data_IF_018083468661
#
_entry.id   IF_018083468661
#
_cell.length_a   1.000
_cell.length_b   1.000
_cell.length_c   1.000
_cell.angle_alpha   90.00
_cell.angle_beta   90.00
_cell.angle_gamma   90.00
#
_symmetry.space_group_name_H-M   'P 1'
#
loop_
_entity.id
_entity.type
_entity.pdbx_description
1 polymer ?
#
# COMPACT_ATOMS: atom_id res chain seq x y z
N UNK A 1 -24.26 6.39 12.48
CA UNK A 1 -23.59 7.45 11.67
C UNK A 1 -25.00 8.70 11.80
N UNK A 2 -24.58 10.16 12.08
CA UNK A 2 -25.72 10.99 12.26
C UNK A 2 -26.47 10.92 10.49
N UNK A 3 -27.96 11.06 10.93
CA UNK A 3 -28.58 11.30 9.29
C UNK A 3 -27.81 12.31 8.57
N UNK A 4 -27.28 13.40 9.22
CA UNK A 4 -26.40 14.26 7.97
C UNK A 4 -25.55 14.12 6.65
N UNK A 5 -24.79 12.77 7.28
CA UNK A 5 -23.83 12.54 6.36
C UNK A 5 -24.62 11.48 5.45
N UNK A 6 -25.60 10.32 5.98
CA UNK A 6 -26.36 10.06 4.53
C UNK A 6 -27.49 11.72 3.54
N UNK A 7 -27.61 12.66 4.12
CA UNK A 7 -28.12 13.79 3.70
C UNK A 7 -27.21 14.60 2.51
N UNK A 8 -25.44 14.49 2.80
CA UNK A 8 -24.59 14.56 2.24
C UNK A 8 -24.20 14.15 0.95
N UNK A 9 -24.77 12.73 1.25
CA UNK A 9 -24.07 11.55 0.30
C UNK A 9 -25.23 11.17 -0.72
N UNK A 10 -26.45 11.56 -0.61
CA UNK A 10 -27.72 11.20 -0.76
C UNK A 10 -27.36 11.42 -2.36
N UNK A 11 -27.45 12.26 -2.96
CA UNK A 11 -26.79 12.63 -4.42
C UNK A 11 -26.14 11.87 -5.20
N UNK A 12 -25.08 10.75 -4.59
CA UNK A 12 -24.55 9.85 -4.76
C UNK A 12 -25.42 8.18 -4.49
N UNK A 13 -26.19 8.08 -3.27
CA UNK A 13 -26.77 7.20 -3.23
C UNK A 13 -27.41 6.80 -3.85
N UNK A 14 -28.69 7.45 -4.23
CA UNK A 14 -30.05 7.33 -4.96
C UNK A 14 -29.47 7.26 -6.62
N UNK A 15 -28.59 7.29 -7.08
CA UNK A 15 -28.39 6.84 -8.56
C UNK A 15 -27.64 5.70 -8.42
N UNK A 16 -26.99 5.29 -7.29
CA UNK A 16 -26.18 3.61 -7.03
C UNK A 16 -27.01 2.83 -6.82
N UNK A 17 -28.25 3.04 -6.11
CA UNK A 17 -29.01 2.09 -5.62
C UNK A 17 -30.23 1.88 -7.14
N UNK A 18 -30.89 3.08 -8.21
CA UNK A 18 -31.15 2.81 -9.10
C UNK A 18 -30.55 2.29 -10.19
N UNK A 19 -29.16 2.33 -10.10
CA UNK A 19 -28.70 1.39 -11.09
C UNK A 19 -28.28 -0.21 -10.51
N UNK A 20 -27.98 -0.06 -9.08
CA UNK A 20 -28.26 -1.43 -8.37
C UNK A 20 -29.65 -2.12 -9.03
N UNK A 21 -30.69 -1.74 -8.58
CA UNK A 21 -31.62 -2.13 -9.05
C UNK A 21 -31.93 -2.71 -10.51
N UNK A 22 -31.15 -1.97 -11.78
CA UNK A 22 -31.01 -2.38 -13.16
C UNK A 22 -30.75 -3.15 -13.34
N UNK A 23 -29.23 -3.60 -12.53
CA UNK A 23 -28.53 -4.65 -12.54
C UNK A 23 -29.58 -6.32 -12.10
N UNK A 24 -29.84 -6.00 -10.66
CA UNK A 24 -30.74 -7.03 -9.94
C UNK A 24 -31.91 -7.04 -11.18
N UNK A 25 -32.49 -6.30 -11.62
CA UNK A 25 -33.38 -6.64 -13.11
C UNK A 25 -33.34 -7.56 -13.90
N UNK A 26 -32.00 -7.81 -14.12
CA UNK A 26 -31.10 -8.27 -15.87
C UNK A 26 -30.93 -9.47 -15.00
N UNK A 27 -30.06 -9.61 -13.76
CA UNK A 27 -29.80 -10.65 -13.62
C UNK A 27 -30.48 -12.00 -12.24
N UNK A 28 -31.09 -11.04 -11.68
CA UNK A 28 -32.10 -11.56 -10.64
C UNK A 28 -31.39 -11.89 -9.41
N UNK A 29 -30.46 -11.33 -9.09
CA UNK A 29 -29.43 -11.33 -7.79
C UNK A 29 -28.63 -10.65 -7.50
N UNK A 30 -29.17 -10.15 -5.89
CA UNK A 30 -28.15 -8.88 -5.64
C UNK A 30 -26.98 -9.20 -5.65
N UNK A 31 -26.13 -10.58 -5.29
CA UNK A 31 -24.83 -10.40 -5.27
C UNK A 31 -24.06 -10.05 -6.47
N UNK A 32 -24.41 -10.50 -7.57
CA UNK A 32 -24.15 -10.22 -8.77
C UNK A 32 -24.71 -9.02 -9.39
N UNK A 33 -25.51 -8.05 -9.01
CA UNK A 33 -26.19 -6.62 -8.99
C UNK A 33 -25.19 -6.13 -8.06
N UNK A 34 -24.35 -6.52 -6.98
CA UNK A 34 -23.34 -5.61 -6.32
C UNK A 34 -21.96 -5.81 -6.97
N UNK A 35 -22.22 -6.66 -7.91
CA UNK A 35 -20.27 -7.00 -8.77
C UNK A 35 -20.42 -5.77 -9.66
N UNK A 36 -21.55 -6.14 -10.26
CA UNK A 36 -22.07 -5.15 -11.76
C UNK A 36 -22.09 -3.82 -11.47
N UNK A 37 -22.54 -3.51 -10.16
CA UNK A 37 -22.08 -2.13 -9.60
C UNK A 37 -21.00 -1.50 -9.65
N UNK A 38 -20.07 -2.15 -8.89
CA UNK A 38 -18.82 -2.37 -8.46
C UNK A 38 -18.19 -2.19 -9.94
N UNK A 39 -18.23 -2.93 -11.00
CA UNK A 39 -17.54 -3.71 -12.42
C UNK A 39 -17.91 -1.57 -13.11
N UNK A 40 -19.06 -1.44 -12.77
CA UNK A 40 -19.64 -0.55 -13.37
C UNK A 40 -18.65 1.45 -13.26
N UNK A 41 -19.10 1.42 -11.79
CA UNK A 41 -18.69 2.53 -10.94
C UNK A 41 -16.85 2.71 -11.47
N UNK A 42 -16.16 1.30 -10.95
CA UNK A 42 -14.71 1.19 -11.35
C UNK A 42 -14.40 1.58 -12.88
N UNK A 43 -15.36 1.18 -14.20
CA UNK A 43 -14.81 1.63 -15.25
C UNK A 43 -15.33 2.92 -15.31
N UNK A 44 -16.27 3.72 -14.93
CA UNK A 44 -16.45 5.11 -15.32
C UNK A 44 -15.31 5.97 -14.43
N UNK A 45 -14.38 5.30 -13.54
CA UNK A 45 -13.50 5.89 -12.55
C UNK A 45 -12.01 5.71 -13.62
N UNK A 46 -12.20 4.92 -14.60
CA UNK A 46 -10.81 4.08 -14.71
C UNK A 46 -9.79 5.13 -15.24
N UNK A 47 -10.35 6.54 -16.05
CA UNK A 47 -9.48 7.32 -16.76
C UNK A 47 -9.13 8.13 -15.84
N UNK A 48 -9.51 8.16 -13.95
CA UNK A 48 -9.13 9.19 -13.48
C UNK A 48 -8.25 8.53 -12.20
N UNK A 49 -8.32 7.03 -12.53
CA UNK A 49 -7.49 5.95 -11.58
C UNK A 49 -6.14 5.91 -12.43
N UNK A 50 -6.62 5.90 -13.94
CA UNK A 50 -5.18 6.02 -14.48
C UNK A 50 -4.35 7.47 -14.25
N UNK A 51 -4.94 8.15 -14.30
CA UNK A 51 -3.75 9.34 -14.01
C UNK A 51 -3.46 9.70 -12.69
N UNK A 52 -4.28 9.16 -11.56
CA UNK A 52 -3.66 8.38 -10.30
C UNK A 52 -2.59 7.27 -10.34
N UNK A 53 -2.69 6.63 -11.04
CA UNK A 53 -1.76 5.79 -11.02
C UNK A 53 -0.45 6.19 -12.04
N UNK A 54 -0.53 7.01 -12.83
CA UNK A 54 0.86 7.69 -13.50
C UNK A 54 1.03 8.66 -12.54
N UNK A 55 0.84 9.52 -11.61
CA UNK A 55 1.21 10.24 -10.67
C UNK A 55 2.16 9.51 -9.53
N UNK A 56 1.35 8.13 -9.19
CA UNK A 56 2.33 7.46 -8.59
C UNK A 56 4.02 7.17 -9.01
N UNK A 57 2.99 6.33 -10.07
CA UNK A 57 4.62 5.92 -10.69
C UNK A 57 5.63 7.00 -10.73
N UNK A 58 5.80 7.95 -11.13
CA UNK A 58 6.80 9.37 -10.99
C UNK A 58 7.33 9.50 -9.87
N UNK A 59 6.55 9.63 -8.66
CA UNK A 59 7.21 9.11 -7.46
C UNK A 59 8.49 7.97 -7.05
N UNK A 60 7.97 7.14 -7.77
CA UNK A 60 8.39 5.83 -7.83
C UNK A 60 9.90 6.00 -8.33
N UNK A 61 10.14 6.85 -9.21
CA UNK A 61 11.37 7.24 -10.11
C UNK A 61 12.01 7.95 -8.97
N UNK A 62 11.60 8.71 -8.99
CA UNK A 62 11.98 9.71 -7.37
C UNK A 62 12.44 9.26 -6.15
N UNK A 63 11.51 7.77 -6.05
CA UNK A 63 12.18 7.21 -4.33
C UNK A 63 13.54 7.08 -4.13
N UNK A 64 14.72 6.47 -5.09
CA UNK A 64 16.01 6.86 -4.61
C UNK A 64 16.58 8.05 -4.31
N UNK A 65 16.13 9.00 -4.58
CA UNK A 65 16.39 10.48 -4.44
C UNK A 65 15.99 10.46 -3.30
N UNK A 66 14.78 10.35 -3.03
CA UNK A 66 14.15 11.02 -1.67
C UNK A 66 15.12 10.10 -0.27
N UNK A 67 15.63 8.96 -0.96
CA UNK A 67 16.31 8.29 0.37
C UNK A 67 18.13 8.65 0.63
N UNK A 68 18.27 8.94 -0.32
CA UNK A 68 19.48 9.82 -0.33
C UNK A 68 19.15 11.27 0.12
N UNK A 69 18.78 11.86 -0.21
CA UNK A 69 18.31 13.22 0.85
C UNK A 69 17.93 12.48 2.46
N UNK A 70 17.21 11.70 2.54
CA UNK A 70 16.54 11.06 3.67
C UNK A 70 17.91 10.45 4.69
N UNK A 71 19.05 10.35 3.77
CA UNK A 71 20.75 9.43 4.45
C UNK A 71 21.09 10.54 4.65
N UNK A 72 21.33 11.62 3.92
CA UNK A 72 22.56 12.85 4.15
C UNK A 72 21.98 13.33 5.37
N UNK A 73 20.49 13.70 5.57
CA UNK A 73 19.90 14.31 6.61
C UNK A 73 19.91 13.91 7.96
N UNK A 74 19.89 12.53 7.83
CA UNK A 74 19.21 11.47 9.03
C UNK A 74 19.33 11.67 10.56
N UNK A 75 20.32 12.75 10.65
CA UNK A 75 20.54 12.93 12.25
C UNK A 75 19.83 14.41 12.38
N UNK A 76 19.35 15.34 11.03
CA UNK A 76 18.06 16.48 11.70
C UNK A 76 17.07 16.43 10.44
N UNK A 77 16.31 15.82 11.58
CA UNK A 77 14.69 15.29 10.95
C UNK A 77 13.57 16.51 10.64
N UNK A 78 14.25 17.82 11.09
CA UNK A 78 14.00 18.98 10.38
C UNK A 78 14.40 19.37 9.57
N UNK A 79 15.57 19.71 9.12
CA UNK A 79 16.47 19.50 7.78
C UNK A 79 15.56 18.89 6.45
N UNK A 80 15.80 17.48 7.49
CA UNK A 80 15.21 16.62 6.31
C UNK A 80 14.12 16.67 5.84
N UNK A 81 12.66 16.87 6.87
CA UNK A 81 11.60 17.48 6.16
C UNK A 81 11.65 18.45 4.88
N UNK A 82 12.60 19.28 5.70
CA UNK A 82 11.95 20.37 4.27
C UNK A 82 12.84 20.52 3.45
N UNK A 83 14.12 20.01 3.14
CA UNK A 83 14.93 19.35 1.36
C UNK A 83 14.07 18.38 1.28
N UNK A 84 13.41 17.50 1.73
CA UNK A 84 12.13 16.31 1.09
C UNK A 84 11.10 17.06 0.55
N UNK A 85 10.57 18.43 1.18
CA UNK A 85 9.70 19.36 0.36
C UNK A 85 10.05 20.00 -0.46
N UNK A 86 11.08 20.59 -0.55
CA UNK A 86 11.95 21.21 -1.48
C UNK A 86 11.44 20.53 -3.08
N UNK A 87 12.54 19.40 -2.92
CA UNK A 87 12.39 18.38 -3.35
C UNK A 87 11.14 18.49 -4.21
N UNK A 88 10.28 17.82 -3.83
CA UNK A 88 8.76 17.42 -4.28
C UNK A 88 7.94 18.70 -5.09
N UNK A 89 8.77 20.43 -3.95
CA UNK A 89 8.17 20.80 -5.39
C UNK A 89 9.41 21.22 -6.21
N UNK A 90 9.88 21.46 -6.50
CA UNK A 90 11.69 21.17 -7.36
C UNK A 90 10.91 20.58 -8.84
N UNK A 91 10.51 19.51 -8.27
CA UNK A 91 10.13 17.83 -9.53
C UNK A 91 8.99 17.85 -9.76
N UNK A 92 7.88 19.02 -9.09
CA UNK A 92 6.23 19.60 -9.21
C UNK A 92 5.68 17.93 -9.02
N UNK A 93 6.17 16.99 -8.22
CA UNK A 93 6.00 15.73 -7.26
C UNK A 93 4.58 15.81 -6.44
N UNK A 94 3.64 15.68 -6.54
CA UNK A 94 2.22 15.96 -4.94
C UNK A 94 2.51 14.76 -4.66
N UNK A 95 3.36 14.44 -3.30
CA UNK A 95 3.22 13.70 -1.96
C UNK A 95 1.39 13.16 -2.18
N UNK A 96 0.50 13.91 -1.86
CA UNK A 96 -0.58 13.57 -1.67
C UNK A 96 -1.60 12.44 -3.03
N UNK A 97 -1.04 12.75 -4.08
CA UNK A 97 -1.19 11.95 -5.23
C UNK A 97 -1.51 10.55 -4.29
N UNK A 98 -0.38 10.19 -3.78
CA UNK A 98 -0.65 8.59 -3.26
C UNK A 98 -1.60 8.25 -2.11
N UNK A 99 -2.45 8.93 -1.67
CA UNK A 99 -3.45 9.25 -0.90
C UNK A 99 -4.74 9.15 -1.46
N UNK A 100 -4.82 9.95 -2.30
CA UNK A 100 -6.04 10.27 -3.35
C UNK A 100 -6.94 9.22 -3.75
N UNK A 101 -6.36 7.75 -3.78
CA UNK A 101 -7.45 6.32 -3.88
C UNK A 101 -8.43 6.39 -2.77
N UNK A 102 -7.56 6.62 -1.35
CA UNK A 102 -8.62 6.70 0.16
C UNK A 102 -9.66 7.42 0.08
N UNK A 103 -9.25 9.21 -0.41
CA UNK A 103 -10.37 9.74 -0.90
C UNK A 103 -11.53 9.88 -1.28
N UNK A 104 -11.27 9.28 -2.18
CA UNK A 104 -12.48 8.58 -3.31
C UNK A 104 -13.10 7.67 -2.82
N UNK A 105 -12.29 6.49 -2.54
CA UNK A 105 -13.02 4.96 -2.46
C UNK A 105 -14.06 5.43 -0.81
N UNK A 106 -13.50 6.60 0.13
CA UNK A 106 -14.85 6.32 1.25
C UNK A 106 -16.29 6.81 1.02
N UNK A 107 -16.26 7.99 0.63
CA UNK A 107 -17.51 8.52 0.21
C UNK A 107 -18.23 7.27 -0.63
N UNK A 108 -17.68 6.79 -1.58
CA UNK A 108 -17.86 5.34 -2.29
C UNK A 108 -18.16 4.11 -1.51
N UNK A 109 -17.88 3.97 -0.36
CA UNK A 109 -17.75 2.84 0.83
C UNK A 109 -18.71 3.25 1.03
N UNK A 110 -19.11 4.49 1.76
CA UNK A 110 -20.32 5.08 2.73
C UNK A 110 -21.43 4.62 2.48
N UNK A 111 -21.76 5.33 0.84
CA UNK A 111 -22.64 5.62 0.15
C UNK A 111 -23.26 3.75 0.12
N UNK A 112 -22.23 3.00 -0.33
CA UNK A 112 -22.75 1.47 -0.69
C UNK A 112 -23.15 1.06 0.39
N UNK A 113 -22.24 1.31 1.73
CA UNK A 113 -22.92 0.74 3.31
C UNK A 113 -24.05 1.00 3.27
N UNK A 114 -24.82 2.40 2.64
CA UNK A 114 -25.90 2.86 3.26
C UNK A 114 -27.23 2.22 2.74
N UNK A 115 -26.57 1.74 0.89
CA UNK A 115 -27.14 1.45 0.40
C UNK A 115 -27.65 -0.67 0.45
N UNK A 116 -26.93 -0.66 1.05
CA UNK A 116 -26.71 -2.14 1.67
C UNK A 116 -27.17 -2.30 2.75
N UNK A 117 -27.40 -1.34 3.73
CA UNK A 117 -28.15 -1.58 5.29
C UNK A 117 -29.37 -0.99 5.59
N UNK A 118 -29.81 -0.11 4.54
CA UNK A 118 -31.48 0.65 4.37
C UNK A 118 -31.33 0.46 3.32
N UNK A 119 -31.05 0.27 1.90
CA UNK A 119 -32.17 0.31 1.16
C UNK A 119 -32.14 -0.85 0.44
N UNK A 120 -31.67 -1.72 0.17
CA UNK A 120 -31.07 -3.41 -0.08
C UNK A 120 -32.37 -3.74 0.78
N UNK A 121 -32.43 -3.87 2.06
CA UNK A 121 -32.63 -4.24 3.35
C UNK A 121 -34.20 -4.31 3.10
N UNK A 122 -34.78 -2.85 2.50
CA UNK A 122 -36.23 -2.64 2.30
C UNK A 122 -36.77 -3.14 1.06
N UNK A 123 -35.62 -3.04 0.11
CA UNK A 123 -35.95 -3.99 -1.44
C UNK A 123 -36.33 -5.54 -1.07
N UNK A 124 -35.22 -6.48 -0.27
CA UNK A 124 -35.66 -7.75 -0.43
C UNK A 124 -36.78 -7.87 0.78
N UNK A 125 -37.27 -6.87 1.82
CA UNK A 125 -37.99 -7.12 2.65
C UNK A 125 -39.74 -6.83 2.16
N UNK A 126 -40.15 -6.12 0.98
CA UNK A 126 -40.94 -5.89 0.46
C UNK A 126 -41.94 -5.27 1.39
N UNK A 127 -43.38 -4.60 1.16
CA UNK A 127 -43.82 -3.45 1.53
C UNK A 127 -43.88 -3.70 3.65
N UNK A 128 -43.67 -4.74 4.03
CA UNK A 128 -43.62 -5.11 5.50
C UNK A 128 -42.69 -4.36 6.47
N UNK A 129 -42.06 -2.96 5.79
CA UNK A 129 -41.49 -2.46 6.77
C UNK A 129 -41.14 -2.49 8.08
N UNK A 130 -42.03 -2.45 8.73
CA UNK A 130 -41.98 -2.56 10.31
C UNK A 130 -41.43 -3.80 10.46
N UNK A 131 -41.32 -4.96 10.01
CA UNK A 131 -41.15 -6.04 10.56
C UNK A 131 -39.35 -6.12 10.52
N UNK A 132 -38.80 -5.51 9.35
CA UNK A 132 -37.74 -5.41 9.02
C UNK A 132 -36.80 -4.28 10.02
N UNK A 133 -37.45 -3.49 10.17
CA UNK A 133 -36.92 -2.16 11.24
C UNK A 133 -36.20 -2.49 12.90
N UNK A 134 -37.16 -3.69 13.08
CA UNK A 134 -36.86 -4.80 14.29
C UNK A 134 -36.15 -6.16 13.99
N UNK A 135 -35.98 -6.59 13.01
CA UNK A 135 -35.77 -7.56 13.18
C UNK A 135 -34.18 -7.80 13.21
N UNK A 136 -33.75 -8.52 14.15
CA UNK A 136 -32.61 -9.48 13.93
C UNK A 136 -32.31 -10.33 12.51
N UNK A 137 -31.04 -10.28 12.35
CA UNK A 137 -30.29 -11.23 11.45
C UNK A 137 -30.88 -12.51 11.18
N UNK A 138 -31.56 -13.20 12.59
CA UNK A 138 -32.40 -14.17 12.77
C UNK A 138 -33.85 -14.25 12.39
N UNK A 139 -34.20 -13.33 12.53
CA UNK A 139 -36.01 -12.34 11.74
C UNK A 139 -36.03 -12.54 10.21
N UNK A 140 -34.73 -12.42 9.87
CA UNK A 140 -34.92 -12.09 8.16
C UNK A 140 -34.68 -13.51 8.00
N UNK A 141 -34.32 -14.31 8.26
CA UNK A 141 -34.53 -15.87 7.74
C UNK A 141 -36.57 -16.61 7.66
N UNK A 142 -36.84 -15.66 8.28
CA UNK A 142 -38.53 -16.39 9.26
C UNK A 142 -39.59 -15.19 8.25
N UNK A 143 -38.85 -14.16 7.83
CA UNK A 143 -39.86 -12.45 7.74
C UNK A 143 -39.94 -12.89 5.93
N UNK A 144 -40.61 -13.85 5.45
CA UNK A 144 -41.48 -14.17 4.09
C UNK A 144 -40.97 -13.82 2.85
N UNK A 145 -39.56 -13.42 2.84
CA UNK A 145 -38.73 -12.77 1.65
C UNK A 145 -38.52 -13.91 0.68
N UNK A 146 -38.83 -13.88 -0.44
CA UNK A 146 -38.77 -15.09 -0.80
C UNK A 146 -37.65 -15.95 -1.01
N UNK A 147 -37.89 -17.51 -0.46
CA UNK A 147 -36.25 -17.81 -0.10
C UNK A 147 -35.25 -18.14 -0.84
N UNK A 148 -34.07 -17.46 -0.45
CA UNK A 148 -32.52 -17.18 -0.79
C UNK A 148 -32.23 -16.31 -2.40
N UNK A 149 -33.83 -15.05 -1.79
CA UNK A 149 -33.68 -14.14 -2.88
C UNK A 149 -32.12 -13.06 -2.02
N UNK A 150 -32.02 -12.96 -0.85
CA UNK A 150 -30.98 -12.65 0.16
C UNK A 150 -29.39 -13.31 -0.44
N UNK A 151 -29.43 -14.89 -0.71
CA UNK A 151 -28.63 -15.56 -1.12
C UNK A 151 -27.81 -15.27 -1.79
N UNK A 152 -26.11 -15.73 -2.02
CA UNK A 152 -25.54 -15.30 -3.15
C UNK A 152 -24.61 -16.68 -2.82
N UNK A 153 -23.94 -17.36 -3.84
CA UNK A 153 -23.22 -18.28 -3.67
C UNK A 153 -23.14 -19.23 -2.47
N UNK A 154 -22.39 -19.28 -1.95
CA UNK A 154 -22.43 -19.56 -0.32
C UNK A 154 -22.48 -19.06 0.59
N UNK A 155 -22.88 -17.96 0.51
CA UNK A 155 -23.40 -16.62 1.47
C UNK A 155 -25.16 -16.68 1.38
N UNK A 156 -25.65 -17.11 3.03
CA UNK A 156 -27.05 -17.29 3.26
C UNK A 156 -27.81 -15.94 2.94
N UNK A 157 -27.04 -14.70 3.77
CA UNK A 157 -27.43 -13.71 3.52
C UNK A 157 -26.96 -12.17 3.53
N UNK A 158 -26.66 -11.56 2.64
CA UNK A 158 -26.36 -10.46 1.98
C UNK A 158 -26.26 -9.19 2.76
N UNK A 159 -27.15 -8.96 3.32
CA UNK A 159 -27.79 -8.36 3.94
C UNK A 159 -27.16 -7.85 5.50
N UNK A 160 -26.99 -8.95 6.37
CA UNK A 160 -26.34 -9.21 7.69
C UNK A 160 -25.11 -9.75 7.96
N UNK A 161 -24.61 -9.85 9.01
CA UNK A 161 -23.50 -10.24 9.47
C UNK A 161 -22.87 -11.57 9.23
N UNK A 162 -21.71 -11.65 8.24
CA UNK A 162 -21.34 -13.11 7.96
C UNK A 162 -20.98 -14.04 9.08
N UNK A 163 -21.24 -15.36 9.68
CA UNK A 163 -20.69 -15.79 10.93
C UNK A 163 -20.49 -17.25 10.61
N UNK A 164 -19.43 -18.03 11.51
CA UNK A 164 -19.01 -19.49 11.12
C UNK A 164 -18.76 -19.92 10.53
N UNK A 165 -18.87 -21.15 9.32
CA UNK A 165 -17.71 -21.58 8.49
C UNK A 165 -17.97 -20.06 7.00
N UNK A 166 -19.00 -19.41 6.73
CA UNK A 166 -19.02 -18.43 5.55
C UNK A 166 -18.21 -17.40 5.92
N UNK A 167 -17.93 -16.37 6.90
CA UNK A 167 -17.12 -15.77 7.90
C UNK A 167 -15.90 -16.06 7.45
N UNK A 168 -15.31 -17.48 7.87
CA UNK A 168 -14.02 -17.81 7.35
C UNK A 168 -13.82 -17.35 5.80
N UNK A 169 -14.71 -18.34 5.44
CA UNK A 169 -14.18 -18.09 3.74
C UNK A 169 -14.27 -16.82 3.29
N UNK A 170 -15.12 -16.00 3.62
CA UNK A 170 -15.02 -14.44 3.23
C UNK A 170 -13.85 -13.85 3.63
N UNK A 171 -13.13 -14.00 4.87
CA UNK A 171 -12.30 -13.30 5.55
C UNK A 171 -11.03 -14.00 4.39
N UNK A 172 -10.67 -15.14 4.45
CA UNK A 172 -9.61 -15.94 3.85
C UNK A 172 -9.74 -15.14 2.07
N UNK A 173 -10.79 -15.21 1.11
CA UNK A 173 -11.17 -14.86 0.28
C UNK A 173 -10.81 -13.30 0.08
N UNK A 174 -10.91 -12.25 0.95
CA UNK A 174 -10.76 -11.07 1.27
C UNK A 174 -9.47 -10.67 1.27
N UNK A 175 -8.59 -11.33 2.68
CA UNK A 175 -7.64 -11.44 2.79
C UNK A 175 -6.72 -11.92 1.95
N UNK A 176 -6.79 -12.74 1.25
CA UNK A 176 -5.99 -13.48 -0.27
C UNK A 176 -6.14 -12.57 -1.34
N UNK A 177 -7.31 -12.34 -1.70
CA UNK A 177 -7.23 -11.06 -3.03
C UNK A 177 -6.67 -9.96 -2.37
N UNK A 178 -7.07 -9.04 -1.27
CA UNK A 178 -6.26 -7.89 -0.99
C UNK A 178 -4.20 -7.71 -1.31
N UNK A 179 -3.87 -9.40 -0.50
CA UNK A 179 -2.74 -9.56 -0.55
C UNK A 179 -2.14 -9.92 -1.92
N UNK A 180 -2.86 -10.31 -2.54
CA UNK A 180 -2.33 -10.35 -4.42
C UNK A 180 -2.57 -9.01 -5.10
N UNK A 181 -3.11 -8.80 -4.96
CA UNK A 181 -3.09 -6.93 -5.13
C UNK A 181 -2.56 -6.06 -4.44
N UNK A 182 -1.99 -6.00 -3.62
CA UNK A 182 -1.08 -5.80 -2.47
C UNK A 182 0.68 -5.64 -3.45
N UNK A 183 0.92 -7.42 -3.96
CA UNK A 183 1.93 -7.63 -4.00
C UNK A 183 2.35 -6.93 -5.58
N UNK A 184 0.86 -6.76 -6.17
CA UNK A 184 1.34 -6.25 -7.71
C UNK A 184 1.42 -4.37 -7.57
N UNK A 185 0.93 -3.71 -6.34
CA UNK A 185 1.18 -2.69 -6.25
C UNK A 185 2.43 -2.24 -5.56
N UNK A 186 2.87 -2.66 -4.76
CA UNK A 186 4.19 -2.47 -3.73
C UNK A 186 5.27 -2.87 -4.09
N UNK A 187 5.98 -3.43 -5.25
CA UNK A 187 7.39 -4.45 -5.86
C UNK A 187 7.90 -3.53 -5.79
N UNK A 188 7.60 -1.85 -5.93
CA UNK A 188 8.81 -1.10 -6.02
C UNK A 188 9.23 -0.53 -4.69
N UNK A 189 8.45 -0.13 -3.94
CA UNK A 189 8.58 -0.06 -2.28
C UNK A 189 9.53 -0.62 -1.61
N UNK A 190 9.91 0.86 -0.47
CA UNK A 190 11.00 0.14 0.34
C UNK A 190 10.46 -1.06 1.56
N UNK A 191 10.97 -2.21 1.99
CA UNK A 191 10.45 -3.53 2.64
C UNK A 191 9.91 -3.23 3.77
N UNK A 192 10.32 -1.83 4.54
CA UNK A 192 9.79 -1.26 5.80
C UNK A 192 8.22 -1.23 5.43
N UNK A 193 7.88 0.09 4.07
CA UNK A 193 6.77 0.01 3.69
C UNK A 193 5.79 -0.87 3.23
N UNK A 194 6.41 -1.76 2.67
CA UNK A 194 5.97 -3.26 1.88
C UNK A 194 5.08 -3.91 2.90
N UNK A 195 6.10 -3.90 4.18
CA UNK A 195 5.19 -5.00 5.25
C UNK A 195 3.97 -4.73 5.69
N UNK A 196 4.26 -3.22 5.93
CA UNK A 196 2.91 -2.30 6.62
C UNK A 196 1.67 -2.34 5.61
N UNK A 197 2.01 -1.85 4.16
CA UNK A 197 1.19 -2.64 3.34
C UNK A 197 0.43 -4.00 3.54
N UNK A 198 1.44 -4.74 3.28
CA UNK A 198 0.91 -6.27 3.45
C UNK A 198 0.12 -6.77 4.74
N UNK A 199 0.64 -5.97 5.88
CA UNK A 199 0.10 -6.34 7.55
C UNK A 199 -1.32 -5.33 7.58
N UNK A 200 -1.83 -4.61 7.08
CA UNK A 200 -3.01 -3.29 7.06
C UNK A 200 -4.30 -4.54 7.16
N UNK A 201 -4.34 -5.09 5.78
CA UNK A 201 -5.14 -6.18 5.80
C UNK A 201 -5.69 -7.18 6.64
N UNK A 202 -4.56 -7.60 7.38
CA UNK A 202 -5.10 -8.41 8.61
C UNK A 202 -5.32 -7.79 9.62
N UNK A 203 -5.10 -6.47 9.75
CA UNK A 203 -5.63 -5.55 11.05
C UNK A 203 -6.80 -5.06 10.67
N UNK A 204 -7.37 -4.90 9.35
CA UNK A 204 -8.60 -4.62 8.86
C UNK A 204 -9.74 -5.20 9.40
N UNK A 205 -9.28 -6.71 9.16
CA UNK A 205 -10.37 -8.02 9.02
C UNK A 205 -11.53 -7.65 10.51
N UNK A 206 -10.60 -7.11 11.58
CA UNK A 206 -11.24 -6.93 13.11
C UNK A 206 -12.24 -5.89 13.03
N UNK A 207 -11.97 -5.00 12.08
CA UNK A 207 -12.93 -3.64 11.40
C UNK A 207 -13.89 -4.47 10.57
N UNK A 208 -13.52 -5.27 9.45
CA UNK A 208 -14.78 -5.82 8.28
C UNK A 208 -15.64 -7.30 9.19
N UNK A 209 -14.68 -7.14 10.22
CA UNK A 209 -16.22 -8.83 10.89
C UNK A 209 -17.57 -7.55 11.50
N UNK A 210 -17.81 -6.89 11.59
CA UNK A 210 -18.62 -5.65 12.18
C UNK A 210 -19.65 -5.49 10.67
N UNK A 211 -19.47 -5.45 9.74
CA UNK A 211 -20.33 -5.13 8.24
C UNK A 211 -20.74 -6.45 7.43
N UNK A 212 -21.96 -5.98 6.84
CA UNK A 212 -22.76 -6.49 5.83
C UNK A 212 -21.76 -7.58 5.29
N UNK A 213 -22.14 -8.81 4.71
CA UNK A 213 -21.10 -10.00 4.00
C UNK A 213 -21.66 -9.46 2.45
N UNK A 214 -22.76 -8.23 2.26
CA UNK A 214 -22.61 -7.93 0.86
C UNK A 214 -21.45 -6.95 0.44
N UNK A 215 -20.89 -6.24 1.62
CA UNK A 215 -19.85 -5.69 1.80
C UNK A 215 -18.48 -6.18 1.41
N UNK A 216 -18.05 -7.65 1.98
CA UNK A 216 -17.30 -8.28 1.92
C UNK A 216 -17.47 -8.58 0.28
N UNK A 217 -18.69 -9.52 -0.11
CA UNK A 217 -18.18 -9.52 -1.75
C UNK A 217 -17.99 -8.14 -3.04
N UNK A 218 -18.21 -6.43 -2.94
CA UNK A 218 -18.38 -5.51 -2.85
C UNK A 218 -16.47 -5.72 -3.03
N UNK A 219 -15.86 -5.59 -1.63
CA UNK A 219 -14.34 -5.32 -1.33
C UNK A 219 -13.56 -6.82 -1.91
N UNK A 220 -14.04 -7.65 -2.14
CA UNK A 220 -13.30 -9.10 -2.44
C UNK A 220 -13.53 -8.32 -4.42
N UNK A 221 -14.87 -7.80 -4.61
CA UNK A 221 -15.31 -7.70 -6.38
C UNK A 221 -13.68 -6.55 -6.69
N UNK A 222 -13.74 -5.64 -5.41
CA UNK A 222 -12.99 -4.17 -6.03
C UNK A 222 -11.31 -4.84 -6.12
N UNK A 223 -11.02 -5.90 -4.94
CA UNK A 223 -9.79 -6.19 -5.14
C UNK A 223 -9.51 -7.16 -6.29
N UNK A 224 -10.22 -7.69 -7.32
CA UNK A 224 -10.04 -8.60 -8.35
C UNK A 224 -10.36 -7.59 -9.02
N UNK A 225 -10.94 -6.37 -9.61
CA UNK A 225 -10.73 -5.35 -10.57
C UNK A 225 -9.57 -4.87 -10.35
N UNK A 226 -8.83 -4.57 -9.18
CA UNK A 226 -7.31 -3.59 -8.92
C UNK A 226 -6.21 -4.58 -9.54
N UNK A 227 -6.83 -6.03 -9.43
CA UNK A 227 -5.50 -6.86 -10.11
C UNK A 227 -5.68 -6.68 -11.44
N UNK A 228 -7.05 -6.90 -12.33
CA UNK A 228 -6.96 -6.77 -13.47
C UNK A 228 -6.36 -5.57 -13.87
N UNK A 229 -6.85 -4.42 -13.70
CA UNK A 229 -6.56 -3.02 -13.55
C UNK A 229 -4.91 -2.94 -13.68
N UNK A 230 -4.24 -3.30 -12.39
CA UNK A 230 -2.65 -3.00 -12.14
C UNK A 230 -2.02 -4.31 -13.61
N UNK A 231 -2.44 -5.38 -13.68
CA UNK A 231 -2.31 -6.01 -14.73
C UNK A 231 -2.27 -5.57 -16.29
N UNK A 232 -3.07 -4.72 -16.26
CA UNK A 232 -3.31 -4.24 -17.65
C UNK A 232 -2.01 -3.01 -17.53
N UNK A 233 -2.24 -2.21 -16.67
CA UNK A 233 -1.05 -0.78 -16.55
C UNK A 233 0.02 -1.62 -16.91
N UNK A 234 0.64 -2.55 -16.26
CA UNK A 234 2.16 -2.61 -15.89
C UNK A 234 2.23 -3.43 -17.69
N UNK A 235 0.91 -3.99 -18.46
CA UNK A 235 1.72 -4.14 -19.39
C UNK A 235 1.83 -2.80 -20.23
N UNK A 236 1.02 -2.05 -20.00
CA UNK A 236 0.50 -0.22 -20.77
C UNK A 236 1.76 0.56 -20.91
N UNK A 237 1.99 0.72 -19.52
CA UNK A 237 2.84 1.79 -19.11
C UNK A 237 4.05 1.67 -18.81
N UNK A 238 4.46 0.80 -18.71
CA UNK A 238 6.34 0.09 -17.91
C UNK A 238 6.18 -0.44 -16.78
N UNK A 239 7.02 -1.05 -16.22
CA UNK A 239 7.47 -1.53 -15.08
C UNK A 239 8.42 0.20 -14.84
N UNK A 240 8.80 0.76 -13.42
CA UNK A 240 9.63 1.68 -13.00
C UNK A 240 11.31 1.26 -13.07
N UNK A 241 11.99 2.01 -13.93
CA UNK A 241 13.09 1.46 -14.37
C UNK A 241 13.66 0.27 -13.23
N UNK A 242 13.80 -1.15 -13.61
CA UNK A 242 14.47 -2.37 -12.87
C UNK A 242 15.54 -1.65 -12.16
N UNK A 243 16.37 -0.92 -12.97
CA UNK A 243 17.67 -0.16 -12.20
C UNK A 243 17.36 0.66 -11.29
N UNK A 244 16.43 1.05 -11.00
CA UNK A 244 16.05 2.07 -10.31
C UNK A 244 15.96 1.48 -8.62
N UNK A 245 14.87 0.59 -9.47
CA UNK A 245 14.34 -0.27 -8.01
C UNK A 245 15.58 -1.59 -7.83
N UNK A 246 16.72 -2.21 -8.38
CA UNK A 246 17.55 -2.77 -8.03
C UNK A 246 18.76 -1.68 -7.12
N UNK A 247 19.30 -0.05 -7.98
CA UNK A 247 19.79 0.80 -7.10
C UNK A 247 19.35 1.03 -5.30
N UNK A 248 17.73 0.80 -5.63
CA UNK A 248 17.17 0.67 -4.10
C UNK A 248 17.45 -0.14 -3.30
N UNK A 249 17.43 -1.87 -3.76
CA UNK A 249 17.45 -2.71 -2.99
C UNK A 249 18.94 -2.88 -2.85
N UNK A 250 19.43 -2.40 -3.47
CA UNK A 250 21.23 -2.72 -3.36
C UNK A 250 21.98 -1.81 -2.21
N UNK A 251 21.20 -0.87 -1.67
CA UNK A 251 22.19 0.35 -1.37
C UNK A 251 22.22 -0.14 0.09
N UNK A 252 23.83 -0.59 0.74
CA UNK A 252 23.62 -0.71 2.08
C UNK A 252 23.72 0.37 3.23
N UNK A 253 23.45 0.57 3.43
CA UNK A 253 23.79 1.79 4.63
C UNK A 253 25.00 0.96 5.24
N UNK A 254 26.31 1.88 5.15
CA UNK A 254 27.21 0.30 6.21
C UNK A 254 28.22 -0.14 5.09
N UNK A 255 28.71 0.30 4.29
CA UNK A 255 29.75 -0.14 3.74
C UNK A 255 30.88 1.38 3.39
N UNK A 256 31.32 2.13 4.52
CA UNK A 256 32.27 2.25 4.69
C UNK A 256 33.43 2.25 6.13
N UNK A 257 34.31 1.02 5.18
CA UNK A 257 35.00 0.70 5.93
C UNK A 257 35.73 -0.36 5.12
N UNK A 258 36.83 -0.93 4.94
CA UNK A 258 38.10 -1.60 3.78
C UNK A 258 37.77 -1.62 2.31
N UNK A 259 38.12 -0.78 2.20
CA UNK A 259 38.79 -0.36 1.04
C UNK A 259 40.09 -0.24 1.82
N UNK A 260 40.90 -1.06 2.02
CA UNK A 260 42.03 -1.52 1.83
C UNK A 260 42.83 -2.55 1.03
N UNK A 261 44.19 -1.90 0.11
CA UNK A 261 44.60 -2.72 -1.08
C UNK A 261 44.69 -2.53 -2.46
N UNK A 262 44.90 -1.07 -2.26
CA UNK A 262 45.52 -0.83 -3.89
C UNK A 262 46.76 -2.25 -3.32
N UNK A 263 46.84 -2.65 -4.90
CA UNK A 263 47.84 -3.98 -5.09
C UNK A 263 47.89 -4.32 -6.36
N UNK A 264 48.85 -3.90 -7.23
CA UNK A 264 48.83 -4.35 -8.34
C UNK A 264 49.56 -5.57 -8.91
N UNK A 265 49.33 -6.06 -10.06
CA UNK A 265 49.87 -7.38 -10.14
C UNK A 265 48.92 -8.29 -10.93
N UNK A 266 48.82 -8.46 -11.96
CA UNK A 266 48.31 -9.17 -13.33
C UNK A 266 49.28 -9.71 -13.71
N UNK A 267 49.47 -11.35 -13.26
CA UNK A 267 51.03 -12.20 -14.03
C UNK A 267 50.24 -13.43 -13.76
N UNK A 268 49.51 -14.26 -14.51
CA UNK A 268 49.18 -15.81 -14.98
C UNK A 268 50.20 -16.31 -15.16
N UNK A 269 50.67 -17.35 -14.28
CA UNK A 269 51.65 -18.18 -14.82
C UNK A 269 51.64 -19.39 -14.04
N UNK A 270 51.50 -20.74 -14.89
CA UNK A 270 51.46 -22.33 -14.21
C UNK A 270 52.79 -22.65 -14.10
N UNK A 271 52.07 -23.82 -12.58
CA UNK A 271 52.81 -24.86 -12.73
C UNK A 271 53.40 -25.03 -11.02
N UNK A 272 52.90 -26.09 -10.20
CA UNK A 272 53.45 -27.76 -10.42
C UNK A 272 54.04 -27.60 -8.66
N UNK A 273 53.39 -28.08 -8.05
CA UNK A 273 53.49 -29.79 -7.52
C UNK A 273 54.60 -29.58 -6.39
N UNK A 274 54.16 -29.50 -4.92
CA UNK A 274 54.83 -30.36 -3.59
C UNK A 274 56.31 -30.60 -3.48
N UNK A 275 56.27 -30.84 -2.44
CA UNK A 275 57.22 -31.07 -1.02
C UNK A 275 58.37 -29.71 -0.75
N UNK A 276 58.89 -29.42 0.45
CA UNK A 276 58.52 -30.37 1.80
C UNK A 276 59.61 -29.95 2.66
N UNK A 277 59.62 -30.28 3.93
CA UNK A 277 60.49 -29.76 4.78
C UNK A 277 59.81 -28.67 5.84
N UNK A 278 59.39 -29.04 7.13
CA UNK A 278 60.19 -29.83 8.32
C UNK A 278 60.96 -28.79 9.36
N UNK A 279 60.70 -28.44 10.01
CA UNK A 279 61.32 -27.44 11.31
C UNK A 279 60.73 -26.47 11.98
N UNK A 280 59.70 -26.67 13.23
CA UNK A 280 60.02 -26.36 14.41
C UNK A 280 60.94 -26.03 15.25
N UNK A 281 60.35 -25.20 16.09
CA UNK A 281 61.10 -24.24 16.93
C UNK A 281 60.56 -22.86 17.59
N UNK A 282 59.86 -23.32 19.09
CA UNK A 282 59.13 -22.86 20.27
C UNK A 282 60.71 -21.77 20.47
N UNK A 283 59.62 -20.46 20.95
CA UNK A 283 59.93 -19.98 22.01
C UNK A 283 59.67 -18.65 22.36
N UNK A 284 58.42 -18.70 23.25
CA UNK A 284 58.41 -17.25 24.51
C UNK A 284 58.74 -16.11 24.57
N UNK A 285 58.13 -15.45 25.40
CA UNK A 285 57.55 -13.91 25.13
C UNK A 285 58.69 -12.59 26.10
N UNK A 286 58.23 -11.33 25.52
CA UNK A 286 58.89 -10.31 26.33
C UNK A 286 57.83 -8.89 26.02
N UNK A 287 57.17 -9.06 26.87
CA UNK A 287 56.45 -7.62 27.40
C UNK A 287 57.64 -6.43 27.31
N UNK A 288 57.13 -5.31 26.10
CA UNK A 288 57.23 -3.79 26.39
C UNK A 288 56.14 -2.73 26.28
N UNK A 289 55.39 -1.97 27.46
CA UNK A 289 54.58 -1.18 26.85
C UNK A 289 54.57 -0.15 27.95
N UNK A 290 54.18 1.39 27.72
CA UNK A 290 54.35 1.83 27.34
C UNK A 290 54.88 3.66 26.59
N UNK A 291 55.20 4.27 25.60
CA UNK A 291 55.26 5.85 25.94
C UNK A 291 55.00 6.17 24.46
N UNK A 292 53.90 7.12 24.21
CA UNK A 292 54.26 8.08 23.74
C UNK A 292 52.56 8.96 23.52
N UNK A 293 52.79 9.84 24.18
CA UNK A 293 51.94 11.47 23.50
C UNK A 293 50.73 11.49 22.36
N UNK A 294 49.27 11.93 23.04
CA UNK A 294 48.46 12.72 22.83
C UNK A 294 49.26 13.93 21.99
N UNK A 295 48.11 14.27 20.35
CA UNK A 295 48.15 15.14 19.90
C UNK A 295 47.17 15.09 18.54
N UNK A 296 46.35 16.09 18.95
CA UNK A 296 45.08 16.41 18.14
C UNK A 296 45.06 16.97 16.73
N UNK A 297 44.11 17.15 16.76
CA UNK A 297 44.14 17.82 14.42
C UNK A 297 43.98 19.25 14.74
N UNK A 298 44.96 19.36 13.89
CA UNK A 298 44.82 21.27 13.09
C UNK A 298 43.81 21.99 12.44
N UNK A 299 43.37 23.10 13.12
CA UNK A 299 41.81 23.97 12.73
C UNK A 299 42.04 23.90 11.45
N UNK A 300 40.46 24.43 11.40
CA UNK A 300 39.93 24.42 9.54
C UNK A 300 39.89 25.94 9.52
N UNK A 301 40.37 26.53 8.35
CA UNK A 301 40.37 27.64 7.74
C UNK A 301 38.79 28.50 7.77
N UNK A 302 38.99 29.71 8.52
CA UNK A 302 37.74 30.70 8.57
C UNK A 302 37.57 31.67 7.42
N UNK A 303 36.50 31.54 6.28
CA UNK A 303 36.67 32.52 5.55
C UNK A 303 36.54 34.18 6.20
N UNK A 304 37.15 35.17 5.12
CA UNK A 304 37.07 36.34 5.62
C UNK A 304 35.90 36.88 5.10
N UNK A 305 35.21 37.71 5.59
CA UNK A 305 34.20 38.28 5.15
C UNK A 305 34.75 40.02 4.26
N UNK A 306 34.37 40.10 3.54
CA UNK A 306 34.85 41.86 2.32
C UNK A 306 33.50 42.07 3.02
N UNK A 307 33.61 43.13 3.59
CA UNK A 307 33.12 44.64 4.11
C UNK A 307 34.12 45.58 3.64
N UNK A 308 33.75 46.38 2.51
CA UNK A 308 34.27 48.08 1.95
C UNK A 308 33.48 48.87 1.95
N UNK A 309 33.55 50.31 2.22
CA UNK A 309 32.52 50.96 2.14
C UNK A 309 33.17 52.08 1.51
N UNK A 310 32.70 52.96 0.83
CA UNK A 310 32.97 54.98 0.98
C UNK A 310 33.73 55.24 0.13
N UNK A 311 33.19 56.23 -0.88
CA UNK A 311 33.42 57.48 -0.94
C UNK A 311 32.95 58.10 -1.98
N UNK A 312 31.87 59.19 -1.63
CA UNK A 312 31.39 60.38 -2.12
C UNK A 312 30.09 60.04 -2.69
#
# INVERSE_FOLDING_TARGET
>A
MPVVFANILQPLIDPLHEVLLFFHGLVDSWGLAIILLTISVRLVLLPLTLKQVKSMQRLQLLAPELRRIQAKYRNDKQRQQQEMMRFYQENRVNPLASCFPLLFQLPFFIALYYMLQSDLRLDICGQDAVACASASAADFAKAGSTPGAESFLFIPDLTGRATGAVLIVLILLYVGSQIASGLLSTASMDRNQRMIMLALPIVFVAFIINFPAGLMVYWITTNFWTIVQQLIVRKTVGLPNRNAALATAGAPGGAAALARGSGSGGGRAKAGKVSGGKGNGSAAPRTETPVRSTGGPPPSARRRKKRSGRRR
#
